data_IF_306241357322
#
_entry.id   IF_306241357322
#
_cell.length_a   1.000
_cell.length_b   1.000
_cell.length_c   1.000
_cell.angle_alpha   90.00
_cell.angle_beta   90.00
_cell.angle_gamma   90.00
#
_symmetry.space_group_name_H-M   'P 1'
#
loop_
_entity.id
_entity.type
_entity.pdbx_description
1 polymer ?
#
# COMPACT_ATOMS: atom_id res chain seq x y z
N UNK A 1 -63.13 37.32 -31.63
CA UNK A 1 -62.08 36.94 -32.78
C UNK A 1 -60.92 37.37 -32.28
N UNK A 2 -59.82 36.42 -32.65
CA UNK A 2 -58.97 35.68 -33.81
C UNK A 2 -57.96 37.02 -33.58
N UNK A 3 -56.65 36.63 -33.39
CA UNK A 3 -55.49 36.95 -33.90
C UNK A 3 -54.51 35.96 -32.56
N UNK A 4 -54.08 34.64 -32.88
CA UNK A 4 -53.07 34.17 -33.33
C UNK A 4 -51.89 33.65 -32.50
N UNK A 5 -51.61 32.74 -31.76
CA UNK A 5 -51.21 31.82 -32.28
C UNK A 5 -49.56 31.99 -32.71
N UNK A 6 -49.05 31.28 -31.30
CA UNK A 6 -47.28 30.73 -31.68
C UNK A 6 -46.94 31.75 -30.83
N UNK A 7 -46.31 30.97 -29.77
CA UNK A 7 -45.61 29.85 -29.58
C UNK A 7 -45.62 28.85 -28.03
N UNK A 8 -46.05 27.91 -29.13
CA UNK A 8 -45.57 26.28 -28.18
C UNK A 8 -44.05 26.45 -28.38
N UNK A 9 -43.59 25.21 -27.08
CA UNK A 9 -42.40 24.53 -27.40
C UNK A 9 -40.77 25.74 -26.71
N UNK A 10 -41.04 25.27 -25.75
CA UNK A 10 -39.28 24.80 -25.08
C UNK A 10 -39.30 25.33 -23.50
N UNK A 11 -40.27 24.63 -22.81
CA UNK A 11 -39.90 24.64 -21.54
C UNK A 11 -39.30 23.24 -20.77
N UNK A 12 -39.14 22.38 -21.55
CA UNK A 12 -38.38 21.27 -21.20
C UNK A 12 -36.78 20.67 -21.88
N UNK A 13 -36.03 21.64 -20.95
CA UNK A 13 -34.74 21.16 -21.07
C UNK A 13 -33.55 21.82 -20.10
N UNK A 14 -33.90 22.38 -18.87
CA UNK A 14 -33.34 22.78 -18.01
C UNK A 14 -33.24 22.01 -16.58
N UNK A 15 -32.82 20.63 -17.12
CA UNK A 15 -32.48 19.55 -15.73
C UNK A 15 -31.78 18.89 -16.62
N UNK A 16 -30.25 19.70 -16.82
CA UNK A 16 -29.04 19.20 -16.93
C UNK A 16 -28.68 18.41 -16.01
N UNK A 17 -28.62 17.80 -14.85
CA UNK A 17 -28.17 17.03 -13.92
C UNK A 17 -26.62 16.98 -14.45
N UNK A 18 -26.14 18.39 -13.90
CA UNK A 18 -24.28 18.13 -13.80
C UNK A 18 -24.01 17.04 -13.33
N UNK A 19 -23.74 16.22 -14.01
CA UNK A 19 -23.29 14.71 -13.95
C UNK A 19 -21.60 15.33 -13.57
N UNK A 20 -21.47 15.86 -12.26
CA UNK A 20 -19.92 15.70 -11.96
C UNK A 20 -19.38 14.20 -11.36
N UNK A 21 -19.59 13.97 -12.73
CA UNK A 21 -18.45 12.65 -12.72
C UNK A 21 -17.38 12.60 -11.76
N UNK A 22 -17.59 12.57 -10.67
CA UNK A 22 -16.12 12.73 -9.01
C UNK A 22 -15.24 11.54 -9.92
N UNK A 23 -14.88 11.50 -10.82
CA UNK A 23 -13.99 10.02 -11.43
C UNK A 23 -12.44 10.14 -10.83
N UNK A 24 -12.40 11.46 -10.42
CA UNK A 24 -10.92 12.02 -10.01
C UNK A 24 -10.32 12.37 -8.33
N UNK A 25 -11.44 12.59 -7.51
CA UNK A 25 -11.47 12.30 -6.25
C UNK A 25 -11.32 11.55 -5.60
N UNK A 26 -12.06 10.03 -5.86
CA UNK A 26 -11.77 9.22 -5.16
C UNK A 26 -10.30 8.45 -5.47
N UNK A 27 -9.38 8.52 -6.55
CA UNK A 27 -8.25 8.55 -6.55
C UNK A 27 -7.37 9.48 -5.91
N UNK A 28 -7.11 10.05 -5.61
CA UNK A 28 -6.57 10.76 -4.53
C UNK A 28 -6.91 10.75 -3.03
N UNK A 29 -8.46 10.69 -2.83
CA UNK A 29 -8.26 10.85 -2.10
C UNK A 29 -7.63 9.14 -1.00
N UNK A 30 -8.81 8.24 -1.84
CA UNK A 30 -7.70 6.61 -1.61
C UNK A 30 -6.35 6.72 -1.51
N UNK A 31 -5.54 7.68 -2.50
CA UNK A 31 -3.95 7.71 -2.67
C UNK A 31 -3.94 8.20 -1.17
N UNK A 32 -4.21 9.45 -0.82
CA UNK A 32 -3.87 10.14 0.61
C UNK A 32 -4.39 9.13 1.60
N UNK A 33 -5.36 8.72 1.55
CA UNK A 33 -6.03 7.57 3.05
C UNK A 33 -5.13 6.56 2.62
N UNK A 34 -4.15 5.75 1.86
CA UNK A 34 -3.29 4.46 1.70
C UNK A 34 -1.93 4.84 2.08
N UNK A 35 -1.84 7.03 1.69
CA UNK A 35 -0.45 6.93 2.54
C UNK A 35 -0.43 7.16 3.52
N UNK A 36 -1.48 7.74 4.43
CA UNK A 36 -1.44 8.01 6.09
C UNK A 36 -2.05 6.28 6.43
N UNK A 37 -2.00 5.67 6.11
CA UNK A 37 -2.69 4.34 6.72
C UNK A 37 -1.17 3.61 6.73
N UNK A 38 -0.30 3.45 5.97
CA UNK A 38 1.48 3.28 5.66
C UNK A 38 2.09 3.94 6.63
N UNK A 39 2.00 5.59 6.89
CA UNK A 39 2.61 6.19 7.57
C UNK A 39 2.27 5.47 8.89
N UNK A 40 1.15 5.53 9.47
CA UNK A 40 0.71 5.40 10.51
C UNK A 40 1.24 3.83 11.47
N UNK A 41 0.85 2.75 10.14
CA UNK A 41 1.61 1.20 11.04
C UNK A 41 3.17 1.51 10.55
N UNK A 42 3.70 2.20 10.00
CA UNK A 42 5.33 2.51 10.09
C UNK A 42 5.42 2.77 11.17
N UNK A 43 4.81 4.22 11.95
CA UNK A 43 5.29 4.38 13.13
C UNK A 43 5.02 3.72 14.38
N UNK A 44 3.87 2.73 14.29
CA UNK A 44 3.35 1.78 14.94
C UNK A 44 4.58 0.63 15.16
N UNK A 45 5.03 0.48 14.08
CA UNK A 45 6.00 -0.81 14.13
C UNK A 45 7.53 -0.40 14.83
N UNK A 46 7.66 0.72 14.49
CA UNK A 46 8.55 1.72 15.23
C UNK A 46 8.63 1.70 16.93
N UNK A 47 7.58 1.83 17.01
CA UNK A 47 7.29 2.12 18.36
C UNK A 47 7.16 1.15 19.51
N UNK A 48 6.59 -0.08 18.79
CA UNK A 48 6.40 -1.04 19.14
C UNK A 48 7.92 -1.91 19.81
N UNK A 49 8.38 -1.63 18.36
CA UNK A 49 10.20 -2.52 18.41
C UNK A 49 10.89 -1.87 19.42
N UNK A 50 10.59 -0.37 19.78
CA UNK A 50 11.12 0.30 20.83
C UNK A 50 10.20 -0.02 22.23
N UNK A 51 9.63 -0.34 22.00
CA UNK A 51 9.00 -0.98 23.45
C UNK A 51 9.46 -2.50 24.05
N UNK A 52 9.85 -2.92 22.78
CA UNK A 52 9.65 -4.65 22.35
C UNK A 52 11.05 -4.61 23.16
N UNK A 53 12.25 -3.71 22.44
CA UNK A 53 13.80 -3.50 23.20
C UNK A 53 14.05 -3.21 24.60
N UNK A 54 12.54 -2.50 25.54
CA UNK A 54 12.74 -2.01 26.97
C UNK A 54 11.78 -3.11 27.62
N UNK A 55 11.40 -4.04 27.21
CA UNK A 55 9.95 -4.74 27.83
C UNK A 55 11.02 -5.92 28.20
N UNK A 56 10.46 -5.86 30.00
CA UNK A 56 11.32 -6.76 30.75
C UNK A 56 10.36 -7.65 31.65
N UNK A 57 9.80 -8.89 31.23
CA UNK A 57 8.69 -9.65 31.56
C UNK A 57 9.48 -10.25 33.44
N UNK A 58 8.55 -9.92 34.02
CA UNK A 58 8.64 -10.97 35.72
C UNK A 58 8.39 -12.40 35.21
N UNK A 59 8.12 -12.92 34.23
CA UNK A 59 8.34 -14.40 34.13
C UNK A 59 7.93 -14.65 32.65
N UNK A 60 9.18 -15.80 32.67
CA UNK A 60 9.09 -16.07 31.25
C UNK A 60 7.45 -16.72 30.68
N UNK A 61 6.33 -16.95 31.52
CA UNK A 61 5.32 -17.09 31.24
C UNK A 61 4.29 -15.69 30.37
N UNK A 62 4.62 -14.93 31.10
CA UNK A 62 4.68 -13.22 30.81
C UNK A 62 5.10 -12.93 29.60
N UNK A 63 6.57 -13.28 29.33
CA UNK A 63 7.07 -12.63 28.13
C UNK A 63 6.31 -13.69 26.91
N UNK A 64 6.11 -14.87 27.17
CA UNK A 64 5.85 -15.67 26.15
C UNK A 64 4.03 -15.56 25.50
N UNK A 65 3.31 -14.74 26.57
CA UNK A 65 2.19 -14.65 26.64
C UNK A 65 2.14 -13.24 25.68
N UNK A 66 3.33 -12.55 26.14
CA UNK A 66 3.63 -11.03 25.07
C UNK A 66 4.06 -11.58 24.22
N UNK A 67 4.82 -12.25 23.19
CA UNK A 67 5.52 -12.78 22.45
C UNK A 67 3.82 -13.13 21.37
N UNK A 68 3.43 -14.15 21.69
CA UNK A 68 1.65 -14.62 21.19
C UNK A 68 1.02 -13.94 21.01
N UNK A 69 0.78 -12.42 22.16
CA UNK A 69 0.05 -11.82 21.66
C UNK A 69 0.10 -10.69 20.24
N UNK A 70 1.76 -10.56 20.42
CA UNK A 70 2.70 -9.80 19.06
C UNK A 70 2.17 -10.65 18.28
N UNK A 71 2.59 -11.67 17.88
CA UNK A 71 2.35 -12.51 16.55
C UNK A 71 1.04 -12.61 15.91
N UNK A 72 0.00 -12.80 16.72
CA UNK A 72 -1.94 -12.77 17.07
C UNK A 72 -1.59 -11.35 16.06
N UNK A 73 -1.34 -10.23 16.65
CA UNK A 73 -1.85 -8.62 16.40
C UNK A 73 -0.76 -8.59 14.88
N UNK A 74 -0.05 -9.24 14.39
CA UNK A 74 0.85 -9.42 13.11
C UNK A 74 0.11 -10.61 11.75
N UNK A 75 -0.34 -11.53 12.48
CA UNK A 75 -1.21 -12.09 11.72
C UNK A 75 -2.82 -11.39 11.12
N UNK A 76 -3.07 -11.10 12.41
CA UNK A 76 -4.64 -10.14 12.07
C UNK A 76 -4.39 -9.09 11.10
N UNK A 77 -3.11 -8.60 11.34
CA UNK A 77 -3.47 -6.91 10.37
C UNK A 77 -2.74 -7.50 9.41
N UNK A 78 -2.00 -8.70 8.97
CA UNK A 78 -1.67 -9.23 7.72
C UNK A 78 -2.87 -9.84 7.01
N UNK A 79 -3.80 -9.89 7.53
CA UNK A 79 -5.05 -10.52 6.75
C UNK A 79 -6.08 -9.54 6.91
N UNK A 80 -6.07 -8.35 7.69
CA UNK A 80 -7.09 -7.20 7.03
C UNK A 80 -6.62 -6.05 6.64
N UNK A 81 -5.39 -5.86 6.78
CA UNK A 81 -4.38 -5.06 5.26
C UNK A 81 -2.70 -5.65 5.08
N UNK A 82 -2.80 -6.15 3.81
CA UNK A 82 -1.38 -6.78 4.04
C UNK A 82 -0.22 -5.50 3.18
N UNK A 83 -1.09 -4.41 3.42
CA UNK A 83 0.20 -2.69 3.12
C UNK A 83 0.38 -2.45 4.42
N UNK A 84 -0.77 -2.22 5.50
CA UNK A 84 -0.65 -1.80 6.70
C UNK A 84 0.21 -2.41 7.35
N UNK A 85 0.53 -3.95 7.48
CA UNK A 85 1.37 -5.14 7.67
C UNK A 85 2.87 -5.42 7.17
N UNK A 86 3.38 -4.76 6.03
CA UNK A 86 4.23 -4.44 5.29
C UNK A 86 4.82 -3.07 6.04
N UNK A 87 4.35 -1.76 6.10
CA UNK A 87 4.60 -1.30 6.18
C UNK A 87 5.24 -1.14 7.70
N UNK A 88 4.17 -1.59 8.89
CA UNK A 88 4.23 -1.80 9.95
C UNK A 88 5.75 -2.96 10.32
N UNK A 89 6.56 -4.09 10.05
CA UNK A 89 7.61 -4.48 9.71
C UNK A 89 8.28 -3.96 9.28
N UNK A 90 8.31 -3.39 8.41
CA UNK A 90 9.37 -2.11 7.71
C UNK A 90 9.77 -1.00 9.07
N UNK A 91 8.95 -0.71 9.84
CA UNK A 91 9.56 0.29 11.17
C UNK A 91 9.68 -0.47 12.06
N UNK A 92 9.38 -1.74 12.47
CA UNK A 92 9.95 -2.56 12.90
C UNK A 92 11.12 -2.94 12.93
N UNK A 93 11.82 -3.44 11.41
CA UNK A 93 13.24 -3.65 11.10
C UNK A 93 13.96 -2.20 10.79
N UNK A 94 13.42 -1.27 11.36
CA UNK A 94 14.23 0.07 10.99
C UNK A 94 14.53 0.66 12.68
N UNK A 95 13.49 -0.01 13.53
CA UNK A 95 14.19 -0.08 15.04
C UNK A 95 14.72 -0.88 15.77
N UNK A 96 14.80 -2.30 15.23
CA UNK A 96 15.87 -3.17 15.33
C UNK A 96 16.98 -2.50 14.98
N UNK A 97 17.07 -2.29 13.86
CA UNK A 97 18.80 -1.70 12.88
C UNK A 97 19.20 -0.78 13.61
N UNK A 98 18.16 -0.22 14.40
CA UNK A 98 18.36 1.18 14.87
C UNK A 98 19.43 0.21 16.59
N UNK A 99 18.75 -0.26 17.26
CA UNK A 99 19.08 -0.95 18.25
C UNK A 99 20.15 -1.54 18.12
N UNK A 100 20.52 -2.57 16.93
CA UNK A 100 21.74 -3.22 16.54
C UNK A 100 22.89 -2.60 16.92
N UNK A 101 22.80 -1.17 16.33
CA UNK A 101 23.90 -0.11 15.89
C UNK A 101 24.22 0.48 16.76
N UNK A 102 23.47 0.28 17.89
CA UNK A 102 23.47 1.14 19.68
C UNK A 102 23.38 0.31 20.77
N UNK A 103 23.27 -0.91 20.51
CA UNK A 103 23.27 -2.33 21.36
C UNK A 103 24.98 -2.93 21.53
N UNK A 104 25.46 -2.57 22.93
CA UNK A 104 26.78 -3.04 23.32
C UNK A 104 27.04 -4.11 24.30
N UNK A 105 28.11 -4.56 24.75
CA UNK A 105 27.89 -5.58 25.82
C UNK A 105 26.93 -5.62 27.04
N UNK A 106 26.32 -4.55 26.85
CA UNK A 106 25.39 -3.96 28.42
C UNK A 106 23.88 -4.38 27.83
N UNK A 107 23.44 -4.44 26.76
CA UNK A 107 22.66 -4.59 26.64
C UNK A 107 22.06 -6.28 27.00
N UNK A 108 21.33 -5.75 28.21
CA UNK A 108 20.61 -7.62 28.53
C UNK A 108 19.07 -7.77 28.22
N UNK A 109 18.81 -8.69 26.94
CA UNK A 109 17.79 -8.80 26.45
C UNK A 109 17.42 -10.49 27.12
N UNK A 110 16.42 -10.79 27.11
CA UNK A 110 15.83 -12.33 27.22
C UNK A 110 16.05 -12.86 26.16
N UNK A 111 16.07 -14.15 26.55
CA UNK A 111 16.65 -15.36 24.87
C UNK A 111 15.05 -15.26 24.29
N UNK A 112 14.08 -15.21 24.49
CA UNK A 112 12.68 -14.90 23.21
C UNK A 112 12.90 -13.64 22.86
N UNK A 113 13.60 -12.71 22.95
CA UNK A 113 13.49 -11.25 22.43
C UNK A 113 14.96 -11.29 21.55
N UNK A 114 15.74 -12.32 21.36
CA UNK A 114 17.10 -12.48 20.47
C UNK A 114 16.27 -13.29 19.71
N UNK A 115 15.31 -14.58 20.12
CA UNK A 115 14.64 -15.48 18.81
C UNK A 115 13.88 -14.92 18.11
N UNK A 116 13.08 -13.31 18.33
CA UNK A 116 12.21 -12.57 17.88
C UNK A 116 13.18 -11.29 16.76
N UNK A 117 14.09 -10.90 17.48
CA UNK A 117 15.46 -9.61 17.02
C UNK A 117 15.91 -10.07 15.66
N UNK A 118 16.34 -11.39 15.34
CA UNK A 118 16.84 -12.17 14.29
C UNK A 118 15.42 -11.76 13.16
N UNK A 119 14.06 -12.67 13.67
CA UNK A 119 13.52 -12.09 12.55
C UNK A 119 12.82 -10.73 11.51
N UNK A 120 13.22 -10.26 13.01
CA UNK A 120 12.93 -8.65 12.57
C UNK A 120 14.24 -8.12 11.66
N UNK A 121 15.20 -8.25 11.68
CA UNK A 121 16.69 -7.61 11.49
C UNK A 121 17.13 -8.04 10.32
N UNK A 122 17.40 -9.75 9.99
CA UNK A 122 17.43 -10.36 9.15
C UNK A 122 16.68 -11.07 8.11
N UNK A 123 15.52 -11.71 8.60
CA UNK A 123 14.62 -12.43 7.38
C UNK A 123 13.72 -11.67 6.93
N UNK A 124 13.19 -9.78 7.29
CA UNK A 124 12.71 -9.73 6.61
C UNK A 124 13.48 -8.69 5.34
N UNK A 125 13.38 -9.23 3.84
CA UNK A 125 13.86 -8.57 3.19
C UNK A 125 12.42 -7.89 2.49
N UNK A 126 12.44 -6.84 2.57
CA UNK A 126 11.12 -6.39 1.67
C UNK A 126 11.39 -6.31 0.47
N UNK A 127 10.09 -7.05 -0.42
CA UNK A 127 9.83 -7.46 -1.38
C UNK A 127 9.53 -5.98 -2.15
N UNK A 128 10.94 -5.36 -2.91
CA UNK A 128 10.83 -4.13 -3.28
C UNK A 128 9.72 -3.75 -3.77
N UNK A 129 8.61 -2.95 -3.22
CA UNK A 129 7.48 -2.28 -3.95
C UNK A 129 7.98 -1.63 -4.52
N UNK A 130 8.97 -1.57 -6.22
CA UNK A 130 8.84 -1.41 -7.31
C UNK A 130 7.49 -0.45 -7.71
N UNK A 131 7.29 0.60 -7.41
CA UNK A 131 6.28 1.41 -7.71
C UNK A 131 6.36 1.29 -9.16
N UNK A 132 5.67 0.26 -9.52
CA UNK A 132 5.52 -0.02 -10.83
C UNK A 132 4.89 0.99 -11.28
N UNK A 133 5.28 2.44 -12.17
CA UNK A 133 4.60 3.37 -12.77
C UNK A 133 4.31 2.55 -14.21
N UNK A 134 3.04 2.26 -13.99
CA UNK A 134 2.56 1.49 -15.51
C UNK A 134 2.61 2.31 -16.40
N UNK A 135 3.86 2.03 -17.39
CA UNK A 135 4.98 1.88 -18.46
C UNK A 135 3.64 1.44 -19.93
N UNK A 136 2.28 2.60 -20.12
CA UNK A 136 1.64 2.21 -20.94
C UNK A 136 2.63 2.16 -22.55
N UNK A 137 3.46 1.04 -22.49
CA UNK A 137 4.39 1.22 -23.95
C UNK A 137 2.99 0.67 -24.87
N UNK A 138 2.63 2.33 -25.41
CA UNK A 138 1.17 2.19 -27.25
C UNK A 138 2.47 1.50 -27.91
N UNK A 139 2.53 0.27 -28.40
CA UNK A 139 3.21 -0.09 -29.86
C UNK A 139 1.80 -0.06 -30.93
N UNK A 140 2.17 0.83 -32.05
CA UNK A 140 1.63 1.46 -33.06
C UNK A 140 2.70 0.15 -34.00
N UNK A 141 2.74 -0.86 -34.24
CA UNK A 141 2.99 -2.01 -35.60
C UNK A 141 1.90 -1.41 -36.90
N UNK A 142 2.74 -0.41 -37.42
CA UNK A 142 2.14 -0.03 -38.70
C UNK A 142 3.16 -0.74 -39.77
N UNK A 143 2.36 -2.04 -40.39
CA UNK A 143 2.71 -2.91 -41.48
C UNK A 143 2.49 -2.46 -42.50
N UNK A 144 3.13 -2.17 -43.82
CA UNK A 144 2.77 -1.60 -45.17
C UNK A 144 3.32 -2.92 -45.88
N UNK A 145 1.75 -3.56 -46.35
CA UNK A 145 2.48 -4.44 -47.40
C UNK A 145 2.07 -4.10 -48.95
N UNK A 146 3.90 -4.60 -49.17
CA UNK A 146 3.67 -4.02 -50.89
C UNK A 146 2.86 -5.06 -51.67
N UNK A 147 2.49 -4.80 -52.81
CA UNK A 147 1.27 -5.45 -53.71
C UNK A 147 2.52 -6.39 -54.54
N UNK A 148 2.51 -7.88 -54.58
CA UNK A 148 3.25 -8.35 -55.27
C UNK A 148 2.74 -8.73 -57.17
N UNK A 149 3.61 -8.44 -57.50
CA UNK A 149 3.28 -7.92 -59.39
C UNK A 149 3.39 -9.05 -60.25
N UNK A 150 3.06 -10.18 -60.44
CA UNK A 150 3.28 -11.59 -61.58
C UNK A 150 3.12 -10.75 -62.97
N UNK A 151 4.19 -11.13 -63.50
CA UNK A 151 4.48 -10.57 -64.98
C UNK A 151 4.28 -12.18 -65.80
N UNK A 152 3.23 -12.56 -65.90
CA UNK A 152 3.09 -13.44 -67.40
C UNK A 152 3.80 -13.53 -68.40
N UNK A 153 5.15 -14.49 -69.21
CA UNK A 153 5.06 -13.78 -70.60
C UNK A 153 4.37 -15.02 -71.31
N UNK A 154 3.33 -14.97 -72.14
CA UNK A 154 2.87 -15.69 -73.24
C UNK A 154 4.26 -16.26 -73.91
#
# INVERSE_FOLDING_TARGET
>A
MKTVKAALLLLIFSFVPNVNAQQARVSNDTQVETKHSVSYYQQRGLEDAQYEQKFEAKSKTEERTFWEEQKQYEKELKKNDRRGHRAYLQGKKEGYATHHDHCDSHCHHSEYWYQHAGYYYYEYREPRYENRSSRTTVSTQIGVSTPKVRLGIF
#
